data_IF_243045776961
#
_entry.id   IF_243045776961
#
_cell.length_a   1.000
_cell.length_b   1.000
_cell.length_c   1.000
_cell.angle_alpha   90.00
_cell.angle_beta   90.00
_cell.angle_gamma   90.00
#
_symmetry.space_group_name_H-M   'P 1'
#
loop_
_entity.id
_entity.type
_entity.pdbx_description
1 polymer ?
#
# COMPACT_ATOMS: atom_id res chain seq x y z
N UNK A 1 8.76 23.44 -12.13
CA UNK A 1 8.89 21.97 -13.64
C UNK A 1 10.22 21.00 -13.00
N UNK A 2 9.47 19.95 -12.78
CA UNK A 2 10.31 18.59 -12.80
C UNK A 2 10.64 17.78 -13.68
N UNK A 3 11.42 17.70 -13.73
CA UNK A 3 12.17 16.46 -14.82
C UNK A 3 11.59 15.28 -14.24
N UNK A 4 10.30 14.76 -14.76
CA UNK A 4 10.09 13.16 -14.23
C UNK A 4 11.46 12.64 -15.27
N UNK A 5 12.36 12.11 -15.23
CA UNK A 5 13.01 10.97 -16.19
C UNK A 5 12.30 9.90 -17.23
N UNK A 6 12.41 9.48 -18.44
CA UNK A 6 11.59 9.01 -19.05
C UNK A 6 10.93 7.92 -18.73
N UNK A 7 10.42 7.73 -17.51
CA UNK A 7 9.69 5.76 -17.34
C UNK A 7 9.19 5.88 -15.91
N UNK A 8 8.88 7.19 -15.17
CA UNK A 8 7.99 6.75 -13.51
C UNK A 8 6.80 7.18 -13.65
N UNK A 9 5.81 6.91 -13.09
CA UNK A 9 4.44 7.39 -12.99
C UNK A 9 4.53 9.13 -12.56
N UNK A 10 3.69 9.82 -13.05
CA UNK A 10 3.48 11.14 -12.31
C UNK A 10 3.68 10.96 -10.62
N UNK A 11 4.50 11.97 -10.18
CA UNK A 11 4.35 12.03 -8.74
C UNK A 11 2.98 12.11 -7.75
N UNK A 12 2.11 12.71 -8.58
CA UNK A 12 0.88 12.65 -7.59
C UNK A 12 0.19 11.31 -7.65
N UNK A 13 0.31 10.59 -8.88
CA UNK A 13 0.00 8.98 -9.04
C UNK A 13 0.51 8.41 -7.84
N UNK A 14 2.00 8.43 -7.24
CA UNK A 14 2.43 8.00 -6.50
C UNK A 14 1.96 7.99 -4.92
N UNK A 15 2.01 9.45 -4.67
CA UNK A 15 1.17 10.08 -3.43
C UNK A 15 0.27 9.46 -3.06
N UNK A 16 -0.74 9.32 -4.20
CA UNK A 16 -2.31 8.74 -3.57
C UNK A 16 -1.97 6.93 -3.77
N UNK A 17 -1.20 6.49 -4.24
CA UNK A 17 -0.71 4.85 -3.99
C UNK A 17 0.06 5.27 -2.75
N UNK A 18 0.88 5.79 -2.46
CA UNK A 18 1.85 5.54 -1.17
C UNK A 18 0.49 5.76 0.09
N UNK A 19 -0.72 7.09 0.37
CA UNK A 19 -1.05 7.15 1.06
C UNK A 19 -2.21 5.73 1.34
N UNK A 20 -2.74 5.27 0.19
CA UNK A 20 -3.46 3.98 0.46
C UNK A 20 -3.10 2.79 0.63
N UNK A 21 -1.68 2.77 0.22
CA UNK A 21 -0.52 1.43 0.62
C UNK A 21 -0.99 1.41 2.29
N UNK A 22 -0.68 2.32 3.08
CA UNK A 22 -0.44 2.07 4.56
C UNK A 22 -2.42 1.98 5.17
N UNK A 23 -3.58 2.00 4.09
CA UNK A 23 -4.71 2.47 4.80
C UNK A 23 -4.96 1.07 5.33
N UNK A 24 -5.20 0.84 7.31
CA UNK A 24 -5.42 0.07 8.21
C UNK A 24 -4.07 -0.54 8.27
N UNK A 25 -2.73 -0.43 8.26
CA UNK A 25 -1.63 -0.82 8.28
C UNK A 25 -1.12 -1.11 9.98
N UNK A 26 -1.58 0.44 10.85
CA UNK A 26 -1.62 1.01 12.12
C UNK A 26 -3.16 1.24 12.30
N UNK A 27 -3.89 0.38 13.32
CA UNK A 27 -5.40 1.00 13.51
C UNK A 27 -4.72 2.54 14.42
N UNK A 28 -5.26 3.81 14.54
CA UNK A 28 -5.80 4.99 15.87
C UNK A 28 -6.51 3.63 16.87
N UNK A 29 -5.91 3.88 18.19
CA UNK A 29 -4.55 4.80 18.60
C UNK A 29 -3.23 4.01 18.19
N UNK A 30 -2.39 4.75 17.20
CA UNK A 30 -1.23 3.77 16.66
C UNK A 30 0.19 3.13 17.54
N UNK A 31 -0.71 2.71 18.59
CA UNK A 31 0.68 1.76 19.81
C UNK A 31 0.02 0.80 19.71
N UNK A 32 1.56 -0.54 19.86
CA UNK A 32 1.09 -1.66 19.98
C UNK A 32 0.14 -2.14 21.17
N UNK A 33 -0.04 -1.42 22.37
CA UNK A 33 -1.02 -1.85 23.08
C UNK A 33 -2.82 -1.78 22.78
N UNK A 34 -2.76 -1.42 22.02
CA UNK A 34 -4.00 -0.67 21.53
C UNK A 34 -4.25 -2.10 20.67
N UNK A 35 -5.92 -2.54 21.44
CA UNK A 35 -6.41 -3.82 21.24
C UNK A 35 -6.72 -4.19 19.32
N UNK A 36 -7.36 -3.10 19.01
CA UNK A 36 -7.34 -3.04 17.74
C UNK A 36 -5.81 -3.24 16.74
N UNK A 37 -4.48 -3.00 17.32
CA UNK A 37 -3.25 -3.31 16.49
C UNK A 37 -2.59 -4.66 17.98
N UNK A 38 -3.10 -5.06 18.45
CA UNK A 38 -2.78 -6.63 18.98
C UNK A 38 -2.91 -7.45 18.03
N UNK A 39 -4.00 -7.39 17.16
CA UNK A 39 -4.31 -7.97 15.67
C UNK A 39 -3.89 -7.31 14.56
N UNK A 40 -3.33 -7.78 13.63
CA UNK A 40 -3.22 -7.31 12.02
C UNK A 40 -4.70 -7.03 11.40
N UNK A 41 -5.28 -6.44 11.20
CA UNK A 41 -6.00 -6.31 10.04
C UNK A 41 -5.26 -5.71 8.50
N UNK A 42 -5.70 -6.46 7.72
CA UNK A 42 -5.06 -6.36 6.09
C UNK A 42 -6.18 -6.21 5.26
N UNK A 43 -6.35 -5.17 4.63
CA UNK A 43 -6.69 -5.03 3.40
C UNK A 43 -5.85 -5.67 2.59
N UNK A 44 -6.72 -6.03 1.62
CA UNK A 44 -5.65 -6.44 0.20
C UNK A 44 -4.86 -7.17 0.15
N UNK A 45 -4.44 -8.50 1.31
CA UNK A 45 -4.25 -9.33 1.66
C UNK A 45 -3.99 -10.48 0.59
N UNK A 46 -2.94 -10.82 -0.15
CA UNK A 46 -2.68 -11.78 -1.10
C UNK A 46 -2.11 -12.99 -0.29
N UNK A 47 -2.35 -14.08 0.06
CA UNK A 47 -2.29 -14.76 1.20
C UNK A 47 -1.63 -15.81 0.81
N UNK A 48 -0.95 -17.04 1.02
CA UNK A 48 -0.07 -18.18 0.38
C UNK A 48 -1.30 -19.25 0.46
N UNK A 49 -0.99 -20.26 -0.91
CA UNK A 49 -1.94 -20.87 -1.40
C UNK A 49 -2.78 -21.67 -0.01
N UNK A 50 -1.85 -22.12 0.66
CA UNK A 50 -2.40 -23.71 1.56
C UNK A 50 -3.26 -22.97 3.00
N UNK A 51 -3.18 -21.33 3.28
CA UNK A 51 -3.92 -20.74 4.00
C UNK A 51 -5.69 -20.02 3.58
N UNK A 52 -5.32 -20.14 2.13
CA UNK A 52 -6.58 -19.48 1.54
C UNK A 52 -7.68 -20.98 1.48
N UNK A 53 -6.76 -22.09 1.45
CA UNK A 53 -7.70 -23.22 1.53
C UNK A 53 -8.77 -23.29 2.81
N UNK A 54 -8.27 -23.25 3.75
CA UNK A 54 -9.17 -23.24 4.77
C UNK A 54 -9.53 -22.28 5.72
N UNK A 55 -9.12 -21.00 4.76
CA UNK A 55 -10.09 -19.68 4.63
C UNK A 55 -10.26 -18.84 3.52
N UNK A 56 -11.40 -19.01 3.22
CA UNK A 56 -11.47 -18.73 1.63
C UNK A 56 -11.82 -17.13 1.88
N UNK A 57 -11.94 -16.48 2.81
CA UNK A 57 -12.41 -15.29 2.39
C UNK A 57 -10.40 -14.78 2.71
N UNK A 58 -9.34 -15.30 2.57
CA UNK A 58 -8.27 -14.84 2.56
C UNK A 58 -7.81 -15.16 1.30
N UNK A 59 -8.10 -14.33 0.11
CA UNK A 59 -7.31 -14.92 -1.13
C UNK A 59 -6.36 -15.26 -1.42
N UNK A 60 -5.43 -16.49 -2.34
CA UNK A 60 -4.15 -16.20 -2.83
C UNK A 60 -4.05 -15.59 -3.93
N UNK A 61 -4.63 -14.67 -4.47
CA UNK A 61 -4.72 -14.24 -5.64
C UNK A 61 -5.66 -12.80 -5.53
N UNK A 62 -5.22 -11.87 -6.49
CA UNK A 62 -5.61 -10.47 -6.83
C UNK A 62 -5.86 -10.33 -8.45
N UNK A 63 -7.30 -9.97 -8.84
CA UNK A 63 -7.19 -9.71 -10.32
C UNK A 63 -7.91 -8.17 -10.71
N UNK A 64 -7.29 -7.71 -11.36
CA UNK A 64 -7.80 -6.44 -11.81
C UNK A 64 -7.88 -6.06 -13.52
N UNK A 65 -9.11 -6.02 -13.72
CA UNK A 65 -9.13 -5.60 -15.55
C UNK A 65 -9.74 -3.95 -15.36
N UNK A 66 -8.61 -3.18 -16.41
CA UNK A 66 -9.27 -2.05 -17.15
C UNK A 66 -9.39 -2.21 -18.74
N UNK A 67 -10.50 -1.03 -18.60
CA UNK A 67 -10.45 -0.58 -20.36
C UNK A 67 -9.52 0.60 -20.73
N UNK A 68 -8.80 0.34 -21.63
CA UNK A 68 -7.67 1.01 -22.15
C UNK A 68 -8.13 1.08 -24.08
N UNK A 69 -8.33 2.35 -24.22
CA UNK A 69 -8.11 2.94 -25.74
C UNK A 69 -6.64 3.01 -26.15
N UNK A 70 -6.16 2.53 -26.92
CA UNK A 70 -4.75 2.57 -27.54
C UNK A 70 -4.95 2.10 -28.87
N UNK A 71 -3.61 2.54 -29.83
CA UNK A 71 -3.13 1.69 -30.67
C UNK A 71 -2.48 0.15 -29.95
N UNK A 72 -1.88 -0.59 -30.86
CA UNK A 72 -1.54 -2.00 -30.57
C UNK A 72 -0.22 -2.07 -30.03
N UNK A 73 0.37 -0.60 -30.27
CA UNK A 73 2.10 -0.20 -30.70
C UNK A 73 2.08 0.14 -29.10
N UNK A 74 0.76 1.10 -28.23
CA UNK A 74 0.91 1.56 -27.38
C UNK A 74 1.98 0.46 -26.28
N UNK A 75 2.38 1.15 -25.08
CA UNK A 75 2.87 0.72 -24.28
C UNK A 75 2.34 0.45 -22.73
N UNK A 76 1.89 -0.49 -22.13
CA UNK A 76 1.94 -0.29 -20.74
C UNK A 76 2.37 -0.95 -19.78
N UNK A 77 2.66 0.15 -18.78
CA UNK A 77 3.93 -0.17 -17.76
C UNK A 77 3.10 -1.25 -16.40
N UNK A 78 3.66 -1.88 -15.70
CA UNK A 78 2.34 -2.51 -14.49
C UNK A 78 2.99 -1.98 -13.52
N UNK A 79 2.95 -1.87 -12.40
CA UNK A 79 3.76 -1.82 -11.16
C UNK A 79 2.84 -2.22 -10.20
N UNK A 80 3.24 -3.43 -9.40
CA UNK A 80 2.54 -4.13 -8.37
C UNK A 80 3.53 -3.64 -6.65
N UNK A 81 2.80 -2.97 -5.66
CA UNK A 81 3.48 -2.77 -4.41
C UNK A 81 2.81 -3.37 -3.59
N UNK A 82 3.36 -3.85 -2.74
CA UNK A 82 2.67 -4.56 -1.52
C UNK A 82 3.58 -4.56 0.13
N UNK A 83 3.13 -4.53 0.88
CA UNK A 83 3.54 -4.49 2.33
C UNK A 83 4.27 -5.83 2.64
N UNK A 84 5.38 -5.94 2.62
CA UNK A 84 6.31 -7.39 3.67
C UNK A 84 6.77 -7.36 5.05
N UNK A 85 5.68 -7.80 5.71
CA UNK A 85 5.67 -8.16 7.27
C UNK A 85 7.46 -8.49 7.70
N UNK A 86 7.85 -7.62 8.03
CA UNK A 86 8.86 -7.54 9.24
C UNK A 86 9.23 -7.51 10.03
N UNK A 87 9.12 -9.15 11.10
CA UNK A 87 9.45 -9.01 12.99
C UNK A 87 11.02 -8.36 13.17
N UNK A 88 10.76 -7.11 13.94
CA UNK A 88 11.58 -6.21 13.93
C UNK A 88 12.00 -6.89 16.42
N UNK A 89 12.41 -7.80 16.45
CA UNK A 89 13.36 -8.29 18.11
C UNK A 89 13.82 -7.25 18.08
N UNK A 90 13.82 -6.75 19.77
CA UNK A 90 14.63 -5.78 20.66
C UNK A 90 15.63 -6.60 21.08
N UNK A 91 16.98 -6.25 21.15
CA UNK A 91 17.67 -7.61 21.81
C UNK A 91 18.13 -6.87 22.88
N UNK A 92 19.25 -7.47 23.59
CA UNK A 92 19.89 -7.22 24.62
C UNK A 92 21.70 -8.14 24.80
N UNK A 93 22.77 -7.55 24.53
CA UNK A 93 24.30 -8.36 24.91
C UNK A 93 24.40 -8.85 26.53
N UNK A 94 24.07 -10.31 26.69
CA UNK A 94 24.09 -10.91 27.98
C UNK A 94 25.21 -12.10 27.66
N UNK A 95 26.42 -11.76 28.45
CA UNK A 95 27.58 -12.67 28.14
C UNK A 95 27.92 -12.47 26.79
N UNK A 96 27.96 -11.13 25.52
CA UNK A 96 28.49 -11.51 24.65
C UNK A 96 27.25 -11.68 23.41
N UNK A 97 26.38 -12.34 23.62
CA UNK A 97 25.14 -12.78 23.28
C UNK A 97 23.97 -11.97 22.87
N UNK A 98 23.45 -12.16 22.05
CA UNK A 98 22.22 -11.63 21.71
C UNK A 98 20.79 -11.94 22.56
N UNK A 99 20.10 -11.62 23.23
CA UNK A 99 19.04 -12.34 23.45
C UNK A 99 17.91 -11.28 23.42
N UNK A 100 16.84 -11.61 22.44
CA UNK A 100 15.40 -10.71 22.19
C UNK A 100 14.76 -10.70 23.75
N UNK A 101 14.33 -9.74 23.91
CA UNK A 101 13.41 -9.08 24.71
C UNK A 101 12.27 -8.06 24.34
N UNK A 102 11.33 -7.66 25.12
CA UNK A 102 10.37 -7.10 24.88
C UNK A 102 10.73 -5.72 24.62
N UNK A 103 11.74 -5.22 25.44
CA UNK A 103 12.62 -3.48 25.16
C UNK A 103 13.66 -3.48 25.22
N UNK A 104 14.00 -2.61 25.21
CA UNK A 104 15.44 -1.64 25.11
C UNK A 104 15.59 -0.29 24.98
N UNK A 105 16.11 0.27 26.05
CA UNK A 105 16.96 1.78 26.21
C UNK A 105 17.83 2.02 25.65
N UNK A 106 17.94 2.57 24.25
CA UNK A 106 19.74 3.20 24.22
C UNK A 106 19.93 4.60 23.38
N UNK A 107 20.55 5.58 23.90
CA UNK A 107 20.53 6.61 23.63
C UNK A 107 19.84 7.40 23.89
N UNK A 108 18.85 7.25 24.56
CA UNK A 108 17.78 7.94 25.60
C UNK A 108 16.32 7.83 24.43
N UNK A 109 16.50 6.45 23.62
CA UNK A 109 14.76 6.49 23.00
C UNK A 109 14.97 4.86 23.08
N UNK A 110 13.65 4.81 23.51
CA UNK A 110 12.71 3.86 23.49
C UNK A 110 12.58 2.36 22.48
N UNK A 111 12.99 1.47 22.72
CA UNK A 111 12.71 0.74 21.28
C UNK A 111 11.59 -0.69 22.03
N UNK A 112 10.94 -1.10 20.76
CA UNK A 112 10.13 -2.51 21.32
C UNK A 112 9.80 -3.20 19.97
N UNK A 113 9.74 -4.22 20.58
CA UNK A 113 9.74 -5.78 19.95
C UNK A 113 8.31 -5.57 18.98
N UNK A 114 8.20 -5.39 17.85
CA UNK A 114 7.20 -5.40 16.92
C UNK A 114 7.28 -6.05 15.60
N UNK A 115 6.38 -5.69 15.06
CA UNK A 115 6.20 -6.75 13.89
C UNK A 115 6.26 -4.79 12.69
N UNK A 116 7.61 -4.88 11.71
CA UNK A 116 6.70 -3.66 11.19
C UNK A 116 6.31 -4.53 9.56
N UNK A 117 6.06 -3.26 8.50
CA UNK A 117 6.25 -3.52 6.84
C UNK A 117 7.21 -2.64 6.54
N UNK A 118 7.95 -3.71 4.99
CA UNK A 118 8.67 -2.91 4.10
C UNK A 118 7.94 -3.25 2.81
N UNK A 119 7.85 -1.95 2.48
CA UNK A 119 7.37 -1.68 0.76
C UNK A 119 8.48 -2.58 0.02
N UNK A 120 7.70 -3.44 -0.91
CA UNK A 120 7.80 -4.13 -2.18
C UNK A 120 7.36 -3.44 -3.10
N UNK A 121 8.37 -3.69 -4.19
CA UNK A 121 8.20 -2.65 -5.92
C UNK A 121 8.00 -3.87 -6.83
N UNK A 122 7.64 -3.83 -7.68
CA UNK A 122 7.44 -5.05 -8.57
C UNK A 122 7.17 -4.84 -10.03
N UNK A 123 8.54 -4.30 -10.87
CA UNK A 123 7.84 -3.57 -12.15
C UNK A 123 7.88 -5.02 -13.11
N UNK A 124 6.30 -5.09 -13.98
CA UNK A 124 6.54 -5.59 -15.16
C UNK A 124 6.81 -4.21 -16.25
N UNK A 125 7.95 -4.82 -17.24
CA UNK A 125 8.59 -4.54 -17.98
C UNK A 125 7.35 -3.45 -19.11
N UNK A 126 7.78 -2.02 -19.88
CA UNK A 126 6.58 -1.46 -20.92
C UNK A 126 6.46 -2.46 -21.55
N UNK A 127 5.22 -2.73 -22.33
CA UNK A 127 5.32 -3.75 -23.10
C UNK A 127 4.02 -3.31 -23.79
N UNK A 128 3.87 -3.46 -25.48
CA UNK A 128 2.71 -2.96 -26.43
C UNK A 128 1.59 -3.73 -26.00
N UNK A 129 0.41 -3.25 -25.98
CA UNK A 129 -0.86 -3.99 -25.76
C UNK A 129 -1.22 -5.20 -26.81
N UNK A 130 -0.86 -4.92 -27.87
CA UNK A 130 -0.70 -5.79 -28.79
C UNK A 130 -0.52 -7.12 -29.19
N UNK A 131 0.93 -7.12 -28.26
CA UNK A 131 2.15 -7.88 -27.72
C UNK A 131 1.05 -8.61 -26.26
N UNK A 132 0.76 -8.14 -25.82
CA UNK A 132 0.41 -8.47 -24.54
C UNK A 132 -1.32 -8.82 -24.81
N UNK A 133 -1.83 -9.11 -25.98
CA UNK A 133 -3.06 -9.76 -26.72
C UNK A 133 -2.44 -11.25 -27.27
N UNK A 134 -1.09 -11.64 -27.53
CA UNK A 134 -1.02 -12.41 -27.89
C UNK A 134 -0.36 -13.17 -27.12
N UNK A 135 0.57 -12.99 -26.46
CA UNK A 135 1.69 -13.43 -25.19
C UNK A 135 1.58 -12.40 -23.99
N UNK A 136 1.29 -13.84 -23.17
CA UNK A 136 1.22 -12.73 -21.22
C UNK A 136 2.48 -12.22 -21.14
N UNK A 137 2.41 -11.22 -20.20
CA UNK A 137 3.76 -11.07 -19.83
C UNK A 137 4.07 -11.90 -18.50
N UNK A 138 5.05 -12.29 -17.21
CA UNK A 138 4.42 -12.90 -16.57
C UNK A 138 6.21 -12.47 -15.61
N UNK A 139 5.97 -11.95 -14.23
CA UNK A 139 7.12 -11.85 -13.78
C UNK A 139 7.31 -12.62 -12.88
N UNK A 140 8.12 -12.91 -12.45
CA UNK A 140 7.94 -13.60 -10.86
C UNK A 140 8.64 -12.51 -9.65
N UNK A 141 7.53 -12.54 -8.57
CA UNK A 141 7.81 -12.29 -7.91
C UNK A 141 8.75 -13.05 -6.70
N UNK A 142 10.10 -12.49 -6.58
CA UNK A 142 10.88 -13.58 -5.53
C UNK A 142 11.78 -12.61 -4.48
N UNK A 143 11.64 -12.69 -3.05
CA UNK A 143 12.13 -12.19 -2.03
C UNK A 143 12.58 -13.39 -0.92
N UNK A 144 13.69 -13.01 -0.99
CA UNK A 144 14.72 -14.26 -0.01
C UNK A 144 14.10 -14.02 1.12
N UNK A 145 13.96 -14.97 1.99
CA UNK A 145 14.29 -14.57 3.38
C UNK A 145 15.50 -13.88 3.84
N UNK A 146 15.68 -13.74 5.11
CA UNK A 146 16.48 -12.46 5.32
C UNK A 146 16.13 -12.13 7.08
N UNK A 147 17.56 -11.49 7.54
CA UNK A 147 17.21 -11.08 8.21
C UNK A 147 18.63 -9.60 8.57
N UNK A 148 18.50 -8.74 9.18
CA UNK A 148 19.16 -7.45 9.51
C UNK A 148 19.78 -7.14 10.78
N UNK A 149 20.65 -6.76 11.03
CA UNK A 149 21.01 -6.34 13.03
C UNK A 149 21.29 -5.03 12.86
N UNK A 150 20.83 -4.19 13.73
CA UNK A 150 21.31 -2.56 13.81
C UNK A 150 21.58 -2.74 15.10
N UNK A 151 22.80 -2.16 15.40
CA UNK A 151 23.37 -2.30 16.96
C UNK A 151 22.67 -0.29 16.98
N UNK A 152 22.45 -0.55 18.23
CA UNK A 152 21.76 0.79 19.23
C UNK A 152 22.84 1.71 19.95
N UNK A 153 22.70 2.78 19.91
CA UNK A 153 23.64 3.67 21.07
C UNK A 153 24.19 2.79 22.26
N UNK A 154 25.17 2.91 22.21
CA UNK A 154 26.12 2.26 23.58
C UNK A 154 26.36 0.60 23.33
N UNK A 155 26.08 0.29 22.47
CA UNK A 155 26.61 -1.32 22.04
C UNK A 155 26.04 -2.47 22.72
N UNK A 156 25.25 -2.51 23.82
CA UNK A 156 24.93 -2.85 24.20
C UNK A 156 23.10 -3.73 24.27
N UNK A 157 22.78 -2.84 23.17
CA UNK A 157 21.40 -3.23 22.60
C UNK A 157 21.55 -3.37 21.08
N UNK A 158 20.50 -3.90 19.99
CA UNK A 158 20.57 -4.17 19.52
C UNK A 158 19.21 -4.68 18.54
N UNK A 159 18.42 -4.02 17.20
CA UNK A 159 17.32 -4.67 16.58
C UNK A 159 17.65 -5.85 15.77
N UNK A 160 17.15 -6.51 16.36
CA UNK A 160 16.84 -7.91 14.84
C UNK A 160 15.71 -7.88 14.12
N UNK A 161 16.26 -7.15 12.93
CA UNK A 161 14.35 -7.49 11.74
C UNK A 161 14.67 -8.67 11.12
N UNK A 162 13.89 -9.49 10.83
CA UNK A 162 13.71 -11.00 10.18
C UNK A 162 12.65 -11.00 9.26
N UNK A 163 12.34 -11.34 8.03
CA UNK A 163 11.69 -11.57 7.50
C UNK A 163 11.90 -12.61 6.36
N UNK A 164 10.78 -13.09 5.53
CA UNK A 164 10.24 -14.58 5.01
C UNK A 164 10.47 -14.15 4.00
N UNK A 165 11.20 -15.89 2.97
CA UNK A 165 10.52 -15.65 1.79
C UNK A 165 9.32 -15.47 1.14
N UNK A 166 9.54 -14.47 0.14
CA UNK A 166 7.96 -14.48 -0.16
C UNK A 166 8.07 -15.11 -2.01
N UNK A 167 6.87 -15.78 -2.91
CA UNK A 167 7.19 -16.28 -3.94
C UNK A 167 5.77 -16.11 -4.14
N UNK A 168 5.69 -15.67 -5.86
CA UNK A 168 5.05 -15.64 -6.63
C UNK A 168 4.78 -15.12 -7.93
N UNK A 169 3.61 -14.67 -8.69
CA UNK A 169 3.69 -14.43 -10.01
C UNK A 169 2.80 -12.84 -10.31
N UNK A 170 3.47 -11.90 -11.37
CA UNK A 170 2.62 -10.94 -11.92
C UNK A 170 2.07 -11.44 -13.13
N UNK A 171 0.97 -11.54 -13.33
CA UNK A 171 0.79 -12.14 -15.22
C UNK A 171 -0.39 -10.39 -15.34
N UNK A 172 0.12 -10.11 -16.63
CA UNK A 172 -0.41 -9.05 -17.36
C UNK A 172 -0.74 -9.58 -19.02
N UNK A 173 -2.16 -9.50 -19.17
CA UNK A 173 -2.54 -10.07 -20.48
C UNK A 173 -3.51 -8.46 -21.09
N UNK A 174 -4.10 -9.00 -22.34
CA UNK A 174 -4.82 -8.14 -23.26
C UNK A 174 -5.78 -8.99 -23.74
N UNK A 175 -6.91 -8.33 -24.30
CA UNK A 175 -7.66 -9.00 -24.57
C UNK A 175 -8.43 -7.45 -25.41
N UNK A 176 -9.20 -7.59 -26.98
CA UNK A 176 -10.18 -7.07 -27.70
C UNK A 176 -11.42 -6.86 -26.76
N UNK A 177 -11.68 -5.72 -26.47
CA UNK A 177 -12.91 -5.14 -25.72
C UNK A 177 -14.09 -4.51 -26.80
N UNK A 178 -13.69 -4.21 -27.61
CA UNK A 178 -14.81 -3.73 -28.61
C UNK A 178 -14.19 -3.54 -30.14
N UNK A 179 -15.01 -3.26 -30.78
CA UNK A 179 -14.42 -3.28 -32.82
C UNK A 179 -13.60 -2.07 -33.03
N UNK A 180 -13.08 -1.27 -32.22
CA UNK A 180 -12.21 -0.71 -32.32
C UNK A 180 -11.33 0.13 -31.10
N UNK A 181 -9.73 -0.39 -31.30
CA UNK A 181 -8.67 0.52 -30.33
C UNK A 181 -8.93 0.26 -28.63
N UNK A 182 -9.79 -0.24 -28.40
CA UNK A 182 -10.48 -0.85 -26.75
C UNK A 182 -10.01 -2.14 -26.70
N UNK A 183 -9.34 -2.31 -25.43
CA UNK A 183 -8.77 -3.47 -24.91
C UNK A 183 -9.11 -3.19 -23.48
N UNK A 184 -9.25 -4.66 -22.96
CA UNK A 184 -9.32 -4.69 -21.50
C UNK A 184 -7.84 -5.59 -21.19
N UNK A 185 -7.03 -4.66 -19.96
CA UNK A 185 -5.80 -5.16 -19.48
C UNK A 185 -6.39 -5.95 -18.40
N UNK A 186 -5.64 -7.09 -18.10
CA UNK A 186 -5.85 -7.38 -17.05
C UNK A 186 -4.63 -7.71 -16.40
N UNK A 187 -4.70 -7.61 -14.96
CA UNK A 187 -3.47 -8.14 -14.20
C UNK A 187 -4.07 -9.06 -12.91
N UNK A 188 -2.79 -10.04 -13.01
CA UNK A 188 -3.19 -11.54 -12.01
C UNK A 188 -1.80 -10.97 -10.98
N UNK A 189 -2.56 -11.38 -9.95
CA UNK A 189 -1.05 -11.41 -8.50
C UNK A 189 -1.67 -12.50 -8.16
N UNK A 190 -0.77 -13.84 -7.92
CA UNK A 190 -0.39 -14.72 -7.09
C UNK A 190 0.32 -14.69 -6.39
N UNK A 191 -0.03 -15.33 -5.20
CA UNK A 191 1.53 -15.72 -4.33
C UNK A 191 1.30 -17.40 -4.07
N UNK A 192 2.49 -17.44 -4.25
CA UNK A 192 2.98 -18.96 -4.75
C UNK A 192 3.87 -19.55 -3.40
N UNK A 193 3.96 -18.51 -2.45
CA UNK A 193 4.44 -18.63 -1.23
C UNK A 193 4.63 -20.46 -0.36
N UNK A 194 5.77 -20.99 -0.44
CA UNK A 194 5.46 -22.21 0.48
C UNK A 194 5.45 -21.84 1.86
N UNK A 195 3.90 -22.60 2.20
CA UNK A 195 3.82 -22.45 3.58
C UNK A 195 2.86 -23.61 4.15
N UNK A 196 3.19 -24.45 4.92
CA UNK A 196 3.20 -25.92 5.47
C UNK A 196 1.40 -25.63 6.28
N UNK A 197 0.68 -24.55 6.68
CA UNK A 197 0.04 -23.96 7.51
C UNK A 197 0.42 -23.91 8.99
N UNK A 198 -0.53 -23.37 9.33
CA UNK A 198 0.26 -22.93 10.82
C UNK A 198 -0.61 -21.35 11.53
N UNK A 199 -0.67 -20.68 12.50
CA UNK A 199 -1.50 -19.88 12.62
C UNK A 199 -1.52 -18.86 11.75
N UNK A 200 -2.53 -17.54 11.84
CA UNK A 200 -2.92 -16.66 11.14
C UNK A 200 -1.18 -15.78 10.75
N UNK A 201 -0.68 -15.49 11.98
CA UNK A 201 0.50 -14.66 11.78
C UNK A 201 1.39 -15.13 11.29
N UNK A 202 1.76 -16.76 11.34
CA UNK A 202 3.03 -17.34 10.35
C UNK A 202 2.50 -17.52 8.61
N UNK A 203 1.21 -17.28 8.43
CA UNK A 203 0.54 -17.02 7.09
C UNK A 203 0.78 -15.33 6.73
N UNK A 204 0.57 -14.77 7.22
CA UNK A 204 0.68 -12.76 7.26
C UNK A 204 2.36 -12.33 7.21
N UNK A 205 3.05 -13.15 7.61
CA UNK A 205 4.56 -12.93 7.47
C UNK A 205 4.87 -13.39 5.99
N UNK A 206 4.10 -14.35 5.14
CA UNK A 206 4.33 -14.28 4.10
C UNK A 206 2.85 -14.54 2.87
N UNK A 207 2.60 -12.86 3.12
CA UNK A 207 1.31 -12.52 2.22
C UNK A 207 1.41 -11.33 1.67
N UNK A 208 1.13 -10.75 0.71
CA UNK A 208 1.43 -10.06 0.20
C UNK A 208 0.51 -8.42 0.42
N UNK A 209 0.98 -8.04 1.93
CA UNK A 209 0.00 -7.15 2.38
C UNK A 209 -0.70 -6.21 1.47
N UNK A 210 -1.70 -5.39 1.62
CA UNK A 210 -2.11 -3.92 1.04
C UNK A 210 -1.86 -4.20 -0.25
N UNK A 211 -1.82 -4.92 -1.33
CA UNK A 211 -1.43 -5.60 -2.78
C UNK A 211 -2.25 -4.34 -3.39
N UNK A 212 -1.38 -3.59 -4.50
CA UNK A 212 -2.16 -2.62 -5.63
C UNK A 212 -1.31 -2.74 -6.56
N UNK A 213 -2.15 -2.15 -7.47
CA UNK A 213 -1.30 -2.25 -8.91
C UNK A 213 -1.66 -0.38 -9.21
N UNK A 214 -0.99 -0.40 -9.69
CA UNK A 214 -0.25 0.96 -10.95
C UNK A 214 -0.16 0.81 -12.10
N UNK A 215 -1.24 0.71 -13.20
CA UNK A 215 -0.85 1.37 -14.20
C UNK A 215 -0.80 2.74 -15.24
N UNK A 216 -0.01 2.31 -16.45
CA UNK A 216 0.78 3.47 -17.01
C UNK A 216 0.47 3.29 -18.41
N UNK A 217 -0.27 3.90 -19.34
CA UNK A 217 -0.13 4.08 -20.59
C UNK A 217 -0.21 5.45 -20.95
N UNK A 218 1.79 5.90 -21.71
CA UNK A 218 1.41 7.83 -21.98
C UNK A 218 0.67 7.93 -23.31
N UNK A 219 0.74 6.60 -24.04
CA UNK A 219 0.02 6.64 -25.41
C UNK A 219 -1.34 6.27 -25.46
N UNK A 220 -2.17 5.85 -24.55
CA UNK A 220 -3.50 5.53 -24.27
C UNK A 220 -4.02 5.91 -23.19
N UNK A 221 -5.58 5.47 -23.69
CA UNK A 221 -6.77 6.46 -22.58
C UNK A 221 -7.36 5.23 -21.96
N UNK A 222 -7.08 5.25 -20.61
CA UNK A 222 -8.05 4.37 -19.42
C UNK A 222 -8.91 4.72 -19.74
N UNK A 223 -10.40 4.04 -19.29
CA UNK A 223 -11.45 4.48 -19.03
C UNK A 223 -11.93 4.48 -17.09
N UNK A 224 -13.04 5.11 -16.81
CA UNK A 224 -13.69 4.76 -15.70
C UNK A 224 -14.70 3.39 -16.30
N UNK A 225 -14.30 2.32 -15.14
CA UNK A 225 -14.99 1.35 -14.81
C UNK A 225 -16.59 1.84 -14.23
N UNK A 226 -16.53 3.34 -13.40
CA UNK A 226 -17.69 3.58 -12.68
C UNK A 226 -18.84 4.32 -13.45
N UNK A 227 -17.84 5.43 -14.36
CA UNK A 227 -18.80 6.16 -15.18
C UNK A 227 -18.35 5.81 -16.56
N UNK A 228 -18.81 4.86 -17.30
CA UNK A 228 -17.59 4.25 -18.45
C UNK A 228 -18.59 5.44 -20.13
N UNK A 229 -17.84 5.85 -20.89
CA UNK A 229 -18.77 5.97 -21.99
C UNK A 229 -19.85 5.42 -22.89
N UNK A 230 -20.21 5.56 -23.25
CA UNK A 230 -21.82 4.81 -23.78
C UNK A 230 -21.82 3.80 -25.11
N UNK A 231 -20.07 4.30 -25.35
CA UNK A 231 -20.08 2.75 -26.22
C UNK A 231 -19.03 1.81 -25.54
N UNK A 232 -18.46 2.04 -24.60
CA UNK A 232 -17.89 0.99 -23.58
C UNK A 232 -18.41 0.43 -22.55
N UNK A 233 -19.89 0.80 -21.79
CA UNK A 233 -20.68 0.40 -21.29
C UNK A 233 -20.50 -0.77 -21.14
N UNK A 234 -20.58 -1.64 -21.89
CA UNK A 234 -20.98 -2.89 -22.02
C UNK A 234 -19.11 -3.69 -21.77
N UNK A 235 -18.55 -3.08 -22.63
CA UNK A 235 -16.93 -3.52 -21.90
C UNK A 235 -16.83 -3.53 -20.97
N UNK A 236 -17.29 -2.89 -20.24
CA UNK A 236 -16.74 -2.07 -18.72
C UNK A 236 -17.51 -2.92 -17.71
N UNK A 237 -18.74 -3.14 -17.94
CA UNK A 237 -19.70 -3.90 -16.97
C UNK A 237 -19.24 -5.54 -17.27
N UNK A 238 -18.37 -5.66 -18.23
CA UNK A 238 -17.58 -7.15 -18.18
C UNK A 238 -16.61 -7.28 -17.51
N UNK A 239 -15.94 -6.28 -17.12
CA UNK A 239 -14.68 -6.61 -16.10
C UNK A 239 -15.00 -7.09 -15.31
N UNK A 240 -14.11 -7.65 -14.91
CA UNK A 240 -14.07 -8.38 -13.39
C UNK A 240 -13.12 -8.27 -12.51
N UNK A 241 -13.17 -7.55 -11.36
CA UNK A 241 -11.89 -7.11 -10.51
C UNK A 241 -12.55 -7.71 -9.28
N UNK A 242 -11.24 -8.65 -8.65
CA UNK A 242 -11.48 -9.17 -7.63
C UNK A 242 -10.09 -8.96 -6.14
N UNK A 243 -10.46 -8.55 -5.52
CA UNK A 243 -9.70 -7.81 -4.07
C UNK A 243 -9.47 -6.14 -4.27
N UNK A 244 -9.35 -5.99 -5.22
CA UNK A 244 -9.10 -4.64 -5.59
C UNK A 244 -10.33 -3.65 -6.33
N UNK A 245 -10.10 -2.83 -6.45
CA UNK A 245 -10.75 -1.17 -7.76
C UNK A 245 -10.09 -0.38 -8.35
N UNK A 246 -10.00 -0.77 -9.70
CA UNK A 246 -9.35 0.49 -10.62
C UNK A 246 -10.02 1.38 -10.75
N UNK A 247 -9.04 2.96 -10.45
CA UNK A 247 -9.75 4.58 -10.35
C UNK A 247 -8.71 4.70 -11.19
N UNK A 248 -9.30 5.64 -12.05
CA UNK A 248 -8.53 6.97 -12.72
C UNK A 248 -7.77 7.66 -11.94
N UNK A 249 -6.26 8.06 -12.16
CA UNK A 249 -5.73 9.02 -11.20
C UNK A 249 -4.61 10.15 -12.02
N UNK A 250 -4.24 10.85 -11.34
CA UNK A 250 -4.06 12.54 -12.00
C UNK A 250 -4.76 13.22 -11.83
N UNK A 251 -4.79 14.32 -12.78
CA UNK A 251 -5.47 15.34 -13.13
C UNK A 251 -6.76 15.07 -13.23
N UNK A 252 -7.98 15.84 -13.11
CA UNK A 252 -9.18 15.16 -13.76
C UNK A 252 -9.29 15.53 -15.58
N UNK A 253 -9.03 14.53 -16.15
CA UNK A 253 -9.19 14.50 -17.41
C UNK A 253 -8.16 13.56 -18.07
N UNK A 254 -6.35 13.57 -17.16
CA UNK A 254 -5.70 12.93 -17.53
C UNK A 254 -5.92 11.32 -17.27
N UNK A 255 -5.97 10.45 -18.42
CA UNK A 255 -6.80 9.12 -18.91
C UNK A 255 -5.26 8.63 -18.72
N UNK A 256 -4.12 8.91 -18.72
CA UNK A 256 -2.53 8.22 -18.83
C UNK A 256 -2.41 6.98 -17.76
N UNK A 257 -3.39 6.75 -16.78
CA UNK A 257 -2.84 6.34 -15.29
C UNK A 257 -4.53 5.58 -14.65
N UNK A 258 -4.33 4.34 -14.35
CA UNK A 258 -4.89 3.93 -12.93
C UNK A 258 -4.21 3.28 -11.90
N UNK A 259 -5.46 3.63 -10.52
CA UNK A 259 -4.79 2.81 -9.72
C UNK A 259 -5.46 1.95 -9.20
N UNK A 260 -5.41 0.98 -8.87
CA UNK A 260 -6.34 -0.55 -8.43
C UNK A 260 -5.50 -1.09 -6.99
N UNK A 261 -6.13 -0.75 -5.86
CA UNK A 261 -6.15 -0.71 -4.85
C UNK A 261 -7.40 -1.69 -4.00
N UNK A 262 -7.11 -1.87 -2.59
CA UNK A 262 -8.34 -2.85 -2.51
C UNK A 262 -9.16 -1.80 -1.16
N UNK A 263 -9.07 -0.48 -1.14
CA UNK A 263 -9.82 0.91 -0.93
C UNK A 263 -10.41 1.16 -2.06
N UNK A 264 -11.91 1.50 -1.92
CA UNK A 264 -12.74 1.83 -2.59
C UNK A 264 -12.77 3.43 -2.79
N UNK A 265 -11.94 3.73 -4.24
CA UNK A 265 -11.93 5.12 -4.64
C UNK A 265 -12.74 5.61 -5.30
N UNK A 266 -13.05 7.24 -5.31
CA UNK A 266 -13.45 7.71 -6.99
C UNK A 266 -12.51 7.94 -7.72
N UNK A 267 -13.08 8.39 -8.87
CA UNK A 267 -11.86 8.60 -10.38
C UNK A 267 -11.39 10.30 -9.83
N UNK A 268 -9.88 10.32 -9.89
CA UNK A 268 -9.26 10.96 -9.52
C UNK A 268 -8.94 11.70 -8.18
N UNK A 269 -8.80 10.66 -7.64
CA UNK A 269 -8.84 10.98 -5.42
C UNK A 269 -7.48 11.72 -5.73
N UNK A 270 -7.92 12.63 -4.78
CA UNK A 270 -7.13 13.89 -4.31
C UNK A 270 -6.72 13.25 -2.24
N UNK A 271 -5.14 13.33 -2.56
CA UNK A 271 -5.30 13.64 -1.04
C UNK A 271 -5.52 15.37 -0.71
N UNK A 272 -6.14 14.88 0.74
CA UNK A 272 -7.20 16.67 1.31
C UNK A 272 -5.52 17.54 1.19
N UNK A 273 -5.72 18.70 0.44
CA UNK A 273 -4.33 19.73 0.91
C UNK A 273 -3.99 20.34 1.94
N UNK A 274 -4.70 20.01 3.02
CA UNK A 274 -4.61 20.84 4.32
C UNK A 274 -4.47 19.37 5.33
N UNK A 275 -3.76 18.54 4.48
CA UNK A 275 -3.19 17.14 4.99
C UNK A 275 -1.48 17.54 5.58
N UNK A 276 -1.33 17.85 6.68
CA UNK A 276 0.23 17.27 6.76
C UNK A 276 1.05 16.83 6.74
N UNK A 277 0.57 15.44 6.10
CA UNK A 277 1.06 14.45 5.33
C UNK A 277 0.17 13.15 5.60
N UNK A 278 0.70 12.52 5.42
CA UNK A 278 0.21 10.53 5.23
C UNK A 278 -0.15 10.24 6.55
N UNK A 279 -1.17 10.15 7.18
CA UNK A 279 -1.75 9.68 8.22
C UNK A 279 -2.06 8.15 8.29
N UNK A 280 -1.86 7.34 7.25
CA UNK A 280 -2.47 6.02 7.33
C UNK A 280 -3.75 5.90 7.00
N UNK A 281 -4.44 7.30 6.69
CA UNK A 281 -5.83 7.49 6.31
C UNK A 281 -6.01 8.70 5.37
N UNK A 282 -5.13 8.72 4.04
CA UNK A 282 -5.10 9.75 3.09
C UNK A 282 -6.34 10.40 2.34
N UNK A 283 -7.47 9.76 2.85
CA UNK A 283 -8.50 9.73 2.09
C UNK A 283 -9.86 10.88 2.87
N UNK A 284 -9.76 10.32 4.24
CA UNK A 284 -10.15 11.81 5.20
C UNK A 284 -9.31 12.12 6.33
N UNK A 285 -8.84 13.29 6.72
CA UNK A 285 -8.42 13.71 7.74
C UNK A 285 -9.26 14.61 7.94
N UNK A 286 -9.63 13.50 9.30
CA UNK A 286 -10.34 14.09 10.29
C UNK A 286 -9.38 15.20 11.43
N UNK A 287 -9.95 15.99 11.82
CA UNK A 287 -8.86 16.82 12.80
C UNK A 287 -9.08 16.57 14.02
N UNK A 288 -10.37 15.67 14.17
CA UNK A 288 -10.63 14.72 15.78
C UNK A 288 -9.15 14.03 15.64
N UNK A 289 -8.85 12.88 14.40
CA UNK A 289 -7.42 12.55 14.88
C UNK A 289 -6.63 12.93 15.10
N UNK A 290 -5.94 14.36 14.87
CA UNK A 290 -4.77 15.41 14.93
C UNK A 290 -4.93 15.56 16.46
N UNK A 291 -6.05 15.73 17.06
CA UNK A 291 -6.42 16.72 18.43
C UNK A 291 -6.36 15.24 19.40
N UNK A 292 -6.96 14.07 18.76
CA UNK A 292 -6.82 12.77 20.07
C UNK A 292 -5.02 12.43 19.61
N UNK A 293 -4.34 13.06 18.74
CA UNK A 293 -2.85 12.83 18.50
C UNK A 293 -2.58 13.39 19.76
N UNK A 294 -2.95 14.36 19.61
CA UNK A 294 -1.97 15.08 20.73
C UNK A 294 -2.37 15.18 22.38
N UNK A 295 -3.84 15.15 22.41
CA UNK A 295 -4.51 14.40 23.95
C UNK A 295 -4.01 13.21 24.37
N UNK A 296 -2.91 12.36 23.69
CA UNK A 296 -2.60 11.70 24.30
C UNK A 296 -1.45 11.81 25.11
N UNK A 297 -1.37 11.15 26.70
CA UNK A 297 -0.38 11.01 27.46
C UNK A 297 0.98 11.12 27.39
N UNK A 298 1.67 11.41 27.74
CA UNK A 298 3.55 11.49 27.71
C UNK A 298 3.96 9.89 27.55
N UNK A 299 3.36 8.88 28.12
CA UNK A 299 3.54 7.84 28.15
C UNK A 299 3.01 6.96 26.85
N UNK A 300 1.60 7.65 26.60
CA UNK A 300 1.33 7.04 25.42
C UNK A 300 1.80 7.16 23.96
N UNK A 301 2.62 8.35 24.20
CA UNK A 301 3.40 9.29 23.10
C UNK A 301 4.60 8.70 23.18
N UNK A 302 5.34 8.49 23.99
CA UNK A 302 6.77 7.48 24.05
C UNK A 302 6.61 5.94 23.82
N UNK A 303 4.55 5.42 24.11
CA UNK A 303 4.69 3.89 23.09
C UNK A 303 4.61 4.02 21.45
N UNK A 304 3.78 5.16 21.08
CA UNK A 304 3.97 5.44 20.02
C UNK A 304 5.03 5.03 18.94
N UNK A 305 5.96 6.44 19.67
CA UNK A 305 7.68 6.00 19.23
C UNK A 305 8.27 5.32 19.12
N UNK A 306 7.98 4.61 20.02
CA UNK A 306 8.90 3.41 20.06
C UNK A 306 8.47 2.26 19.68
N UNK A 307 7.24 2.12 19.22
CA UNK A 307 6.48 1.19 18.39
C UNK A 307 6.95 0.66 16.91
N UNK A 308 6.42 2.18 15.95
CA UNK A 308 7.22 1.79 14.45
C UNK A 308 7.46 2.97 14.04
N UNK A 309 8.28 2.94 13.20
CA UNK A 309 9.55 4.05 12.63
C UNK A 309 7.82 4.90 12.28
N UNK A 310 7.07 5.01 11.67
CA UNK A 310 5.79 5.89 10.87
C UNK A 310 4.84 6.15 11.60
N UNK A 311 4.88 5.47 12.64
CA UNK A 311 3.73 6.05 13.58
C UNK A 311 4.98 7.42 14.68
N UNK A 312 5.83 6.94 14.41
CA UNK A 312 7.21 8.18 15.44
C UNK A 312 7.09 9.44 14.31
N UNK A 313 6.84 9.33 12.66
CA UNK A 313 7.30 10.23 11.95
C UNK A 313 5.40 11.21 12.06
N UNK A 314 4.62 10.25 12.16
CA UNK A 314 2.63 10.50 12.50
C UNK A 314 2.99 12.09 13.74
N UNK A 315 3.27 11.21 15.07
CA UNK A 315 3.71 11.92 16.50
C UNK A 315 4.60 12.99 15.83
N UNK A 316 5.79 13.10 15.36
CA UNK A 316 6.48 14.37 15.34
C UNK A 316 6.01 15.31 14.50
N UNK A 317 5.36 14.39 13.30
CA UNK A 317 4.57 15.88 12.14
C UNK A 317 3.46 16.49 13.15
N UNK A 318 2.78 16.07 13.78
CA UNK A 318 1.57 16.33 14.45
C UNK A 318 1.91 17.29 15.73
N UNK A 319 2.83 17.02 16.37
CA UNK A 319 3.71 17.52 17.67
C UNK A 319 4.39 19.06 16.94
N UNK A 320 4.53 19.25 15.61
CA UNK A 320 5.44 20.23 14.81
C UNK A 320 4.26 21.19 14.32
N UNK A 321 2.93 20.94 14.59
CA UNK A 321 2.04 21.86 13.65
C UNK A 321 1.82 22.89 14.64
N UNK A 322 1.89 24.30 13.50
CA UNK A 322 1.66 25.08 14.32
C UNK A 322 0.12 25.91 14.69
N UNK A 323 -0.33 26.71 15.99
CA UNK A 323 -2.00 27.37 15.90
C UNK A 323 -2.34 27.88 14.32
N UNK A 324 -1.72 28.31 13.57
CA UNK A 324 -2.02 28.52 12.26
C UNK A 324 -2.34 27.47 11.63
N UNK A 325 -1.61 26.56 11.55
CA UNK A 325 -1.95 25.05 10.74
C UNK A 325 -3.31 24.59 11.30
N UNK A 326 -3.10 23.94 12.72
CA UNK A 326 -4.04 23.59 13.23
C UNK A 326 -5.39 24.24 13.09
N UNK A 327 -5.53 25.69 13.09
CA UNK A 327 -6.68 26.36 12.29
C UNK A 327 -7.41 26.41 11.29
N UNK A 328 -6.05 26.13 10.42
CA UNK A 328 -6.93 26.35 9.32
C UNK A 328 -7.52 24.40 8.62
N UNK A 329 -6.72 23.54 9.26
CA UNK A 329 -8.11 22.25 9.79
C UNK A 329 -9.10 22.18 9.85
N UNK A 330 -9.67 23.59 11.03
CA UNK A 330 -11.20 24.16 11.11
C UNK A 330 -12.27 24.83 10.05
N UNK A 331 -10.97 25.11 9.03
CA UNK A 331 -12.14 26.26 7.94
C UNK A 331 -12.92 24.97 6.87
N UNK A 332 -12.35 23.65 6.58
CA UNK A 332 -12.87 22.61 5.76
C UNK A 332 -13.84 21.48 6.19
N UNK A 333 -14.48 22.10 7.33
CA UNK A 333 -15.59 21.49 8.25
C UNK A 333 -16.62 22.25 7.43
N UNK A 334 -17.06 23.60 7.09
CA UNK A 334 -18.05 24.47 6.98
C UNK A 334 -18.09 24.18 5.38
N UNK A 335 -17.01 23.68 4.89
CA UNK A 335 -17.36 23.90 3.04
C UNK A 335 -18.35 22.51 3.04
N UNK A 336 -18.21 21.00 3.79
CA UNK A 336 -19.30 20.22 3.19
C UNK A 336 -20.54 20.50 3.87
N UNK A 337 -20.67 21.48 4.71
CA UNK A 337 -21.71 21.93 5.35
C UNK A 337 -22.71 23.41 4.63
N UNK A 338 -22.97 23.37 3.44
CA UNK A 338 -23.46 24.16 2.77
C UNK A 338 -23.61 23.91 1.36
N UNK A 339 -24.06 22.82 0.61
CA UNK A 339 -25.01 22.65 -0.51
C UNK A 339 -26.47 23.04 -0.15
N UNK A 340 -27.06 24.06 -0.33
CA UNK A 340 -28.39 24.42 -0.68
C UNK A 340 -29.32 23.87 -1.58
#
# INVERSE_FOLDING_TARGET
MSDAGPGKAPDSVRAIADAVLYEGYILWPYRRTALKNQRRFTFGGVYPRAHSRDHPDDPCTMHTEVLLLAAADAHVRVTVRFLHVVRRAAARRTGGELREVDEVSAGGQRYTTWEEAVEREIDVSPTPVGELARHSSRVPIRIHAGRELEELPGGESALLRTWEALEGEVEVRAARAALTDAWRVSVHIENATPFAGGSRELALARTFCSTHTMLHAPRGAFNSLADPPTELRSAAAACRNAGAWPVLVGKPGDRTAVLSSPIILEDYPRVAPESPGDLFDGGEIDQMLILNILALTDEEKAEMAASDPRAKEILERTEALTPEQLMALHGAIREFGMAR
#
